data_IF_266612932071
#
_entry.id   IF_266612932071
#
_cell.length_a   1.000
_cell.length_b   1.000
_cell.length_c   1.000
_cell.angle_alpha   90.00
_cell.angle_beta   90.00
_cell.angle_gamma   90.00
#
_symmetry.space_group_name_H-M   'P 1'
#
loop_
_entity.id
_entity.type
_entity.pdbx_description
1 polymer ?
#
# COMPACT_ATOMS: atom_id res chain seq x y z
N UNK A 1 -7.17 16.33 16.70
CA UNK A 1 -6.30 16.14 16.26
C UNK A 1 -6.11 15.33 15.43
N UNK A 2 -5.36 14.23 15.59
CA UNK A 2 -4.55 13.51 14.12
C UNK A 2 -5.35 12.98 13.70
N UNK A 3 -6.27 12.69 13.79
CA UNK A 3 -7.71 11.92 12.97
C UNK A 3 -7.99 12.76 11.41
N UNK A 4 -7.21 13.94 11.39
CA UNK A 4 -7.30 14.50 10.25
C UNK A 4 -6.66 14.32 8.87
N UNK A 5 -5.32 13.53 9.94
CA UNK A 5 -4.40 13.07 8.41
C UNK A 5 -4.80 12.26 7.95
N UNK A 6 -5.90 11.25 8.66
CA UNK A 6 -5.94 9.90 7.69
C UNK A 6 -6.48 10.27 6.32
N UNK A 7 -6.07 8.88 5.47
CA UNK A 7 -6.83 9.36 4.06
C UNK A 7 -7.44 7.75 4.09
N UNK A 8 -8.88 7.42 3.72
CA UNK A 8 -9.10 6.11 3.64
C UNK A 8 -9.88 5.52 2.33
N UNK A 9 -9.21 4.95 1.57
CA UNK A 9 -9.53 4.36 0.15
C UNK A 9 -10.26 2.82 0.08
N UNK A 10 -11.39 3.15 -0.81
CA UNK A 10 -11.90 1.62 -0.72
C UNK A 10 -11.66 1.20 -2.65
N UNK A 11 -11.28 0.37 -2.46
CA UNK A 11 -11.07 -0.68 -3.30
C UNK A 11 -11.95 -2.06 -3.73
N UNK A 12 -12.75 -1.73 -4.66
CA UNK A 12 -14.20 -2.92 -5.05
C UNK A 12 -13.33 -3.28 -6.10
N UNK A 13 -13.43 -5.04 -6.05
CA UNK A 13 -13.03 -6.22 -6.73
C UNK A 13 -14.49 -6.84 -7.28
N UNK A 14 -15.07 -7.32 -8.16
CA UNK A 14 -15.95 -7.97 -8.82
C UNK A 14 -15.65 -9.63 -8.20
N UNK A 15 -15.05 -9.67 -7.13
CA UNK A 15 -15.30 -10.67 -6.12
C UNK A 15 -16.10 -10.23 -5.24
N UNK A 16 -16.16 -10.91 -4.17
CA UNK A 16 -16.38 -10.63 -2.55
C UNK A 16 -15.16 -9.59 -1.64
N UNK A 17 -14.49 -9.80 -2.66
CA UNK A 17 -13.59 -8.79 -1.25
C UNK A 17 -13.80 -7.67 -1.45
N UNK A 18 -13.20 -6.32 -0.96
CA UNK A 18 -12.76 -5.65 -0.82
C UNK A 18 -11.45 -5.02 0.03
N UNK A 19 -11.26 -3.53 -0.13
CA UNK A 19 -9.52 -3.25 0.04
C UNK A 19 -9.91 -2.03 0.47
N UNK A 20 -10.07 -1.73 2.22
CA UNK A 20 -9.54 -0.36 2.63
C UNK A 20 -7.79 -0.28 2.54
N UNK A 21 -7.52 1.57 1.84
CA UNK A 21 -6.49 0.96 2.26
C UNK A 21 -6.12 2.73 3.64
N UNK A 22 -5.75 2.66 4.46
CA UNK A 22 -5.34 4.11 5.08
C UNK A 22 -3.91 4.29 5.08
N UNK A 23 -3.89 5.37 5.03
CA UNK A 23 -2.59 6.47 5.44
C UNK A 23 -2.36 7.07 6.51
N UNK A 24 -1.75 7.52 7.48
CA UNK A 24 -1.97 8.21 8.58
C UNK A 24 -0.17 8.06 9.26
N UNK A 25 -0.66 9.46 9.42
CA UNK A 25 0.74 9.50 9.96
C UNK A 25 2.23 8.77 9.75
N UNK A 26 2.10 9.08 8.28
CA UNK A 26 3.35 7.93 7.55
C UNK A 26 3.24 6.44 7.58
N UNK A 27 2.23 5.72 8.36
CA UNK A 27 2.04 4.76 8.23
C UNK A 27 0.51 3.96 7.17
N UNK A 28 1.01 3.22 6.61
CA UNK A 28 0.36 2.74 5.71
C UNK A 28 -0.27 1.32 6.40
N UNK A 29 -1.45 0.77 5.86
CA UNK A 29 -2.39 -0.82 6.67
C UNK A 29 -3.36 -0.88 5.57
N UNK A 30 -3.77 -1.69 5.17
CA UNK A 30 -4.76 -2.50 4.46
C UNK A 30 -5.59 -3.36 5.02
N UNK A 31 -6.61 -3.43 5.22
CA UNK A 31 -7.56 -4.26 5.47
C UNK A 31 -8.40 -5.11 4.48
N UNK A 32 -8.82 -6.12 4.06
CA UNK A 32 -9.84 -6.56 3.29
C UNK A 32 -11.17 -7.03 4.17
N UNK A 33 -11.77 -6.91 3.26
CA UNK A 33 -13.73 -7.13 4.10
C UNK A 33 -13.94 -8.21 3.06
N UNK A 34 -14.24 -9.65 3.59
CA UNK A 34 -14.75 -10.05 3.17
C UNK A 34 -16.50 -10.59 3.36
N UNK A 35 -17.31 -10.50 1.75
CA UNK A 35 -18.43 -10.36 2.11
C UNK A 35 -19.41 -9.40 3.03
N UNK A 36 -18.79 -8.33 3.17
CA UNK A 36 -19.35 -7.07 4.02
C UNK A 36 -19.57 -7.39 5.32
N UNK A 37 -19.07 -8.84 5.66
CA UNK A 37 -19.06 -8.58 7.16
C UNK A 37 -17.78 -8.90 7.89
N UNK A 38 -16.98 -9.16 7.10
CA UNK A 38 -15.26 -9.75 7.98
C UNK A 38 -14.05 -8.95 7.56
N UNK A 39 -13.89 -8.35 8.41
CA UNK A 39 -12.54 -7.43 8.34
C UNK A 39 -11.62 -8.25 9.03
N UNK A 40 -10.46 -7.95 8.30
CA UNK A 40 -9.11 -8.90 8.25
C UNK A 40 -8.11 -7.93 8.00
N UNK A 41 -7.25 -7.98 9.16
CA UNK A 41 -5.89 -7.05 8.47
C UNK A 41 -5.32 -7.79 7.63
N UNK A 42 -4.80 -7.09 6.23
CA UNK A 42 -3.91 -7.79 5.76
C UNK A 42 -2.53 -7.18 5.53
N UNK A 43 -2.28 -5.87 5.90
CA UNK A 43 -0.89 -5.38 6.25
C UNK A 43 -0.77 -4.12 6.90
N UNK A 44 0.45 -4.17 7.98
CA UNK A 44 0.44 -2.62 8.27
C UNK A 44 2.07 -2.61 8.08
N UNK A 45 2.10 -1.40 7.94
CA UNK A 45 3.28 -1.13 8.74
C UNK A 45 4.22 0.51 9.14
N UNK A 46 4.70 1.06 9.88
CA UNK A 46 5.35 2.37 10.05
C UNK A 46 5.82 2.80 9.24
N UNK A 47 5.83 4.10 9.69
CA UNK A 47 6.56 5.73 8.74
C UNK A 47 8.26 5.03 8.96
N UNK A 48 8.94 4.65 9.77
CA UNK A 48 10.59 3.78 9.52
C UNK A 48 10.40 2.61 8.71
N UNK A 49 9.49 1.70 8.71
CA UNK A 49 9.34 0.62 7.61
C UNK A 49 9.63 1.00 6.27
N UNK A 50 9.45 2.06 5.84
CA UNK A 50 8.65 2.32 4.33
C UNK A 50 10.33 2.51 3.77
N UNK A 51 10.60 1.54 2.52
CA UNK A 51 11.68 2.10 2.20
C UNK A 51 11.28 2.75 0.44
N UNK A 52 10.57 2.28 -0.17
CA UNK A 52 10.24 2.95 -1.06
C UNK A 52 8.54 2.43 -1.63
N UNK A 53 8.16 4.04 -2.13
CA UNK A 53 7.01 3.58 -2.80
C UNK A 53 7.03 3.96 -4.67
N UNK A 54 6.41 3.17 -5.51
CA UNK A 54 6.42 3.27 -6.58
C UNK A 54 5.69 2.79 -7.68
N UNK A 55 5.43 3.14 -8.65
CA UNK A 55 4.86 2.50 -10.03
C UNK A 55 5.37 0.97 -9.83
N UNK A 56 4.49 -0.02 -9.67
CA UNK A 56 4.41 -1.94 -9.81
C UNK A 56 5.64 -1.83 -11.10
N UNK A 57 5.34 -1.01 -11.84
CA UNK A 57 6.45 -1.53 -13.25
C UNK A 57 7.75 -0.74 -12.85
N UNK A 58 8.27 -0.03 -12.01
CA UNK A 58 9.35 0.63 -12.05
C UNK A 58 10.56 0.17 -11.63
N UNK A 59 11.72 0.21 -12.97
CA UNK A 59 12.79 -0.42 -12.59
C UNK A 59 13.26 -0.08 -11.06
N UNK A 60 13.09 0.93 -10.65
CA UNK A 60 13.70 1.40 -9.28
C UNK A 60 13.15 0.52 -8.29
N UNK A 61 12.26 -0.20 -8.28
CA UNK A 61 11.93 -1.32 -7.29
C UNK A 61 12.72 -2.42 -7.15
N UNK A 62 13.73 -3.09 -8.39
CA UNK A 62 14.61 -3.74 -8.47
C UNK A 62 15.68 -3.64 -7.56
N UNK A 63 16.11 -2.30 -7.21
CA UNK A 63 16.93 -2.22 -6.20
C UNK A 63 16.47 -2.67 -4.74
N UNK A 64 15.36 -2.69 -4.48
CA UNK A 64 14.78 -3.08 -2.79
C UNK A 64 14.01 -4.43 -3.15
N UNK A 65 13.58 -5.42 -4.15
CA UNK A 65 13.87 -6.53 -4.21
C UNK A 65 14.69 -7.09 -3.64
N UNK A 66 14.01 -8.43 -2.83
CA UNK A 66 15.15 -8.88 -2.22
C UNK A 66 14.29 -11.00 -2.21
N UNK A 67 15.71 -11.41 -1.96
CA UNK A 67 15.38 -13.19 -2.37
C UNK A 67 14.22 -13.38 -1.08
N UNK A 68 13.05 -14.36 -1.26
CA UNK A 68 12.31 -14.81 -0.10
C UNK A 68 11.61 -13.59 0.46
N UNK A 69 11.37 -12.65 -0.68
CA UNK A 69 10.47 -11.14 0.09
C UNK A 69 9.22 -12.18 0.33
N UNK A 70 7.89 -11.52 1.04
CA UNK A 70 6.72 -12.01 0.72
C UNK A 70 6.36 -10.82 -0.06
N UNK A 71 5.18 -11.27 -1.14
CA UNK A 71 4.62 -10.16 -1.89
C UNK A 71 3.05 -10.52 -1.77
N UNK A 72 2.11 -9.09 -1.03
CA UNK A 72 0.57 -8.95 -1.34
C UNK A 72 0.18 -8.24 -2.10
N UNK A 73 -0.92 -8.96 -2.89
CA UNK A 73 -1.43 -8.19 -3.64
C UNK A 73 -3.02 -7.80 -3.42
N UNK A 74 -2.95 -6.48 -3.17
CA UNK A 74 -3.98 -5.77 -2.34
C UNK A 74 -4.68 -4.45 -3.50
N UNK A 75 -4.92 -5.26 -5.06
CA UNK A 75 -5.30 -4.37 -6.22
C UNK A 75 -6.58 -4.94 -6.53
N UNK A 76 -7.89 -4.40 -7.09
CA UNK A 76 -8.68 -4.77 -8.21
C UNK A 76 -8.32 -5.79 -9.22
N UNK A 77 -7.22 -5.74 -9.78
CA UNK A 77 -6.91 -6.25 -10.89
C UNK A 77 -7.51 -6.11 -12.62
N UNK A 78 -7.99 -4.73 -12.25
CA UNK A 78 -8.44 -4.08 -13.44
C UNK A 78 -7.24 -3.94 -14.25
N UNK A 79 -7.74 -3.74 -15.63
CA UNK A 79 -6.59 -3.87 -16.78
C UNK A 79 -6.27 -2.39 -16.81
N UNK A 80 -5.66 -1.51 -16.80
CA UNK A 80 -5.58 -0.33 -16.90
C UNK A 80 -5.58 0.23 -15.46
N UNK A 81 -5.37 -0.55 -14.60
CA UNK A 81 -5.21 0.42 -13.24
C UNK A 81 -3.71 0.64 -13.34
N UNK A 82 -4.20 1.63 -12.54
CA UNK A 82 -2.95 2.98 -12.20
C UNK A 82 -1.94 1.82 -10.08
N UNK A 83 -1.04 0.58 -10.77
CA UNK A 83 -1.11 0.07 -9.58
C UNK A 83 0.54 0.59 -9.42
N UNK A 84 0.47 0.95 -7.63
CA UNK A 84 2.16 1.42 -6.96
C UNK A 84 2.41 0.22 -6.08
N UNK A 85 3.90 -0.14 -5.73
CA UNK A 85 4.21 -0.63 -5.00
C UNK A 85 4.82 -0.34 -3.89
N UNK A 86 4.77 -0.70 -2.41
CA UNK A 86 5.18 -0.18 -1.53
C UNK A 86 5.85 -1.47 -0.80
N UNK A 87 7.39 -1.14 -0.61
CA UNK A 87 8.62 -2.37 0.04
C UNK A 87 8.32 -1.14 1.29
N UNK A 88 8.35 -2.60 2.18
CA UNK A 88 9.07 -2.24 3.59
C UNK A 88 9.91 -3.43 3.99
N UNK A 89 10.13 -2.74 4.94
CA UNK A 89 11.27 -4.03 5.77
C UNK A 89 10.78 -3.74 7.29
N UNK A 90 10.82 -4.53 7.85
CA UNK A 90 10.31 -4.24 9.45
C UNK A 90 11.51 -5.69 9.66
N UNK A 91 12.35 -5.26 11.22
CA UNK A 91 13.10 -6.77 11.13
C UNK A 91 14.11 -7.30 9.61
N UNK A 92 13.91 -8.30 9.58
CA UNK A 92 14.71 -9.71 8.27
C UNK A 92 13.54 -9.26 7.52
N UNK A 93 12.40 -9.24 7.95
CA UNK A 93 11.41 -9.42 6.64
C UNK A 93 10.82 -7.73 5.65
N UNK A 94 11.15 -8.66 4.33
CA UNK A 94 10.74 -7.32 3.39
C UNK A 94 9.25 -7.59 2.98
N UNK A 95 8.46 -7.13 2.55
CA UNK A 95 7.19 -7.21 2.09
C UNK A 95 7.02 -6.31 1.05
N UNK A 96 6.74 -6.98 0.11
CA UNK A 96 6.17 -5.59 -1.17
C UNK A 96 4.72 -5.55 -1.37
N UNK A 97 4.25 -4.77 -1.04
CA UNK A 97 2.28 -4.59 -1.12
C UNK A 97 2.16 -3.69 -2.45
N UNK A 98 1.40 -4.65 -3.07
CA UNK A 98 0.59 -4.10 -4.63
C UNK A 98 -0.80 -3.14 -4.10
N UNK A 99 -0.64 -2.15 -4.25
CA UNK A 99 -1.92 -1.16 -4.14
C UNK A 99 -2.25 -0.64 -5.11
N UNK A 100 -3.97 0.72 -5.26
CA UNK A 100 -4.17 1.19 -6.02
C UNK A 100 -4.30 2.45 -5.85
N UNK A 101 -2.98 3.17 -5.22
CA UNK A 101 -3.53 4.48 -4.52
C UNK A 101 -4.44 5.67 -5.38
N UNK A 102 -5.22 6.28 -4.79
CA UNK A 102 -6.35 7.63 -5.22
C UNK A 102 -4.52 9.31 -5.70
N UNK A 103 -5.21 9.64 -6.18
CA UNK A 103 -4.91 11.02 -6.35
C UNK A 103 -4.56 11.42 -5.22
N UNK A 104 -5.25 11.69 -3.55
CA UNK A 104 -5.10 12.50 -3.01
C UNK A 104 -4.25 11.45 -1.81
N UNK A 105 -4.42 10.17 -1.63
CA UNK A 105 -3.35 9.50 -1.24
C UNK A 105 -2.00 9.00 -1.66
N UNK A 106 -2.13 9.74 -2.84
CA UNK A 106 -0.18 9.66 -3.48
C UNK A 106 -0.24 11.45 -3.22
N UNK A 107 -1.30 12.04 -3.35
CA UNK A 107 -0.45 13.80 -2.77
C UNK A 107 0.15 13.66 -0.87
N UNK A 108 -0.51 13.05 -0.82
CA UNK A 108 -0.57 12.28 0.90
C UNK A 108 1.53 11.51 1.17
N UNK A 109 1.37 10.61 0.30
CA UNK A 109 2.18 9.72 0.70
C UNK A 109 3.51 10.81 0.30
N UNK A 110 3.55 11.34 -1.11
CA UNK A 110 4.79 12.18 -1.40
C UNK A 110 5.05 13.34 -0.36
N UNK A 111 4.34 13.71 0.25
CA UNK A 111 4.17 14.70 1.47
C UNK A 111 5.24 14.11 2.46
N UNK A 112 4.72 13.05 2.75
CA UNK A 112 5.30 12.60 3.64
C UNK A 112 6.90 11.79 3.56
N UNK A 113 6.81 11.05 2.35
CA UNK A 113 8.15 10.87 1.72
C UNK A 113 8.43 11.22 0.20
N UNK A 114 8.97 12.32 0.43
CA UNK A 114 9.29 13.22 -0.64
C UNK A 114 10.52 12.75 -1.44
N UNK A 115 11.39 11.96 -0.26
CA UNK A 115 12.51 11.04 -0.97
C UNK A 115 12.25 9.63 -1.90
N UNK A 116 11.36 8.85 -0.98
CA UNK A 116 10.74 7.36 -1.10
C UNK A 116 9.76 7.18 -2.36
N UNK A 117 8.97 8.45 -2.31
CA UNK A 117 8.05 8.21 -3.40
C UNK A 117 8.39 8.72 -4.89
N UNK A 118 8.44 7.95 -5.50
CA UNK A 118 8.88 7.72 -6.67
C UNK A 118 8.12 8.01 -7.99
#
# INVERSE_FOLDING_TARGET
>A
MAAAAAATYFVFLNLSVEYEYLFADGGFSVDSILGKARRKKTFDCDKEDVRVIAPANSYVLKDYEKQGMKVIDCTSHNAGADVYALISQKGAQTTKVLFEPGDKMKAAMRRVFPRKFI
#
